data_IF_835432154851
#
_entry.id   IF_835432154851
#
_cell.length_a   1.000
_cell.length_b   1.000
_cell.length_c   1.000
_cell.angle_alpha   90.00
_cell.angle_beta   90.00
_cell.angle_gamma   90.00
#
_symmetry.space_group_name_H-M   'P 1'
#
loop_
_entity.id
_entity.type
_entity.pdbx_description
1 polymer ?
#
# COMPACT_ATOMS: atom_id res chain seq x y z
N UNK A 1 61.92 -26.08 6.34
CA UNK A 1 60.28 -26.63 5.75
C UNK A 1 59.53 -26.16 6.24
N UNK A 2 59.62 -25.67 7.97
CA UNK A 2 58.11 -25.04 8.58
C UNK A 2 57.76 -23.76 8.54
N UNK A 3 58.88 -22.46 7.97
CA UNK A 3 58.84 -21.30 7.64
C UNK A 3 58.18 -21.33 6.12
N UNK A 4 58.23 -22.15 5.25
CA UNK A 4 56.99 -22.26 4.26
C UNK A 4 55.78 -22.17 4.59
N UNK A 5 55.51 -23.22 5.46
CA UNK A 5 54.22 -24.19 5.75
C UNK A 5 53.54 -22.35 6.33
N UNK A 6 53.97 -21.66 7.28
CA UNK A 6 53.74 -20.69 7.88
C UNK A 6 52.78 -19.97 6.69
N UNK A 7 53.42 -19.32 5.86
CA UNK A 7 53.95 -18.27 4.99
C UNK A 7 52.12 -18.81 3.71
N UNK A 8 52.14 -19.98 4.03
CA UNK A 8 50.97 -20.61 3.32
C UNK A 8 49.77 -20.56 3.70
N UNK A 9 49.94 -21.03 5.33
CA UNK A 9 48.73 -20.66 6.22
C UNK A 9 48.18 -19.34 6.40
N UNK A 10 49.15 -18.45 6.67
CA UNK A 10 48.60 -17.31 6.63
C UNK A 10 48.02 -16.49 4.95
N UNK A 11 48.53 -16.55 3.85
CA UNK A 11 48.00 -16.33 2.42
C UNK A 11 46.90 -17.32 2.71
N UNK A 12 46.14 -18.46 3.19
CA UNK A 12 45.29 -18.72 3.08
C UNK A 12 44.08 -17.99 4.16
N UNK A 13 44.89 -17.57 5.36
CA UNK A 13 43.71 -16.74 6.00
C UNK A 13 43.31 -15.51 5.39
N UNK A 14 44.01 -14.58 4.83
CA UNK A 14 43.58 -13.49 4.07
C UNK A 14 42.63 -13.47 3.01
N UNK A 15 42.32 -14.90 2.69
CA UNK A 15 40.95 -14.89 1.40
C UNK A 15 40.06 -14.99 1.72
N UNK A 16 39.53 -15.04 3.44
CA UNK A 16 38.15 -14.64 3.69
C UNK A 16 37.93 -13.42 3.22
N UNK A 17 37.86 -13.48 2.44
CA UNK A 17 37.09 -11.82 1.53
C UNK A 17 35.67 -11.94 2.17
N UNK A 18 35.55 -10.90 2.93
CA UNK A 18 33.91 -9.96 3.26
C UNK A 18 33.49 -9.59 2.22
N UNK A 19 32.65 -10.73 2.09
CA UNK A 19 31.43 -10.78 0.89
C UNK A 19 30.45 -9.68 1.56
N UNK A 20 30.84 -8.34 1.45
CA UNK A 20 30.20 -7.36 1.96
C UNK A 20 29.12 -7.58 0.73
N UNK A 21 27.99 -7.95 1.33
CA UNK A 21 26.71 -7.84 0.53
C UNK A 21 26.40 -6.50 0.32
N UNK A 22 25.94 -5.79 -0.86
CA UNK A 22 25.40 -4.44 -0.72
C UNK A 22 24.45 -4.28 0.19
N UNK A 23 24.28 -3.04 0.84
CA UNK A 23 22.96 -3.03 1.53
C UNK A 23 21.59 -2.53 0.76
N UNK A 24 20.43 -3.22 1.27
CA UNK A 24 19.52 -3.22 0.82
C UNK A 24 18.63 -1.51 1.41
N UNK A 25 18.50 -1.03 0.10
CA UNK A 25 16.71 -0.31 -0.12
C UNK A 25 16.24 -0.37 0.08
N UNK A 26 15.09 0.01 1.21
CA UNK A 26 13.68 -0.63 1.58
C UNK A 26 13.17 0.91 1.54
N UNK A 27 12.43 0.94 0.44
CA UNK A 27 11.67 2.50 0.49
C UNK A 27 10.40 1.97 1.12
N UNK A 28 9.59 2.56 1.94
CA UNK A 28 8.46 2.79 2.62
C UNK A 28 7.58 3.68 2.37
N UNK A 29 6.17 3.82 2.36
CA UNK A 29 5.28 4.89 2.48
C UNK A 29 4.82 4.69 3.94
N UNK A 30 5.27 4.05 4.76
CA UNK A 30 4.41 3.88 6.20
C UNK A 30 5.48 4.32 7.05
N UNK A 31 5.32 6.18 6.81
CA UNK A 31 6.15 6.88 6.95
C UNK A 31 5.72 7.21 8.85
N UNK A 32 4.78 7.34 9.59
CA UNK A 32 3.91 7.24 10.95
C UNK A 32 5.24 7.00 11.80
N UNK A 33 5.62 7.76 12.92
CA UNK A 33 6.83 7.26 13.35
C UNK A 33 6.87 6.11 14.34
N UNK A 34 5.80 5.45 14.69
CA UNK A 34 5.71 4.60 14.99
C UNK A 34 5.87 3.35 14.27
N UNK A 35 5.48 3.32 12.94
CA UNK A 35 5.46 2.09 12.13
C UNK A 35 7.05 2.21 11.59
N UNK A 36 7.78 3.26 11.34
CA UNK A 36 9.03 4.06 11.07
C UNK A 36 10.09 2.82 12.01
N UNK A 37 9.78 3.10 13.56
CA UNK A 37 10.49 2.81 14.34
C UNK A 37 10.01 1.11 14.47
N UNK A 38 9.15 0.82 14.45
CA UNK A 38 9.22 -0.84 13.97
C UNK A 38 9.60 -1.68 12.67
N UNK A 39 9.66 -0.87 11.28
CA UNK A 39 10.44 -1.30 10.16
C UNK A 39 11.94 -1.23 10.55
N UNK A 40 12.27 -0.19 11.00
CA UNK A 40 14.32 -0.33 11.54
C UNK A 40 14.21 -1.63 12.42
N UNK A 41 13.38 -1.66 13.36
CA UNK A 41 13.56 -2.97 14.74
C UNK A 41 13.56 -3.96 13.61
N UNK A 42 12.23 -4.53 12.70
CA UNK A 42 12.42 -5.71 11.82
C UNK A 42 14.30 -5.42 10.73
N UNK A 43 14.54 -4.43 10.22
CA UNK A 43 15.43 -4.36 9.83
C UNK A 43 16.75 -4.81 9.80
N UNK A 44 16.58 -4.44 11.18
CA UNK A 44 18.09 -5.24 13.08
C UNK A 44 18.16 -6.26 12.90
N UNK A 45 16.65 -7.12 13.05
CA UNK A 45 16.56 -8.13 12.88
C UNK A 45 17.04 -9.03 12.10
N UNK A 46 16.63 -8.72 10.66
CA UNK A 46 17.20 -9.34 9.60
C UNK A 46 18.11 -8.91 9.84
N UNK A 47 19.17 -8.08 9.59
CA UNK A 47 20.69 -7.36 9.36
C UNK A 47 21.50 -8.39 10.37
N UNK A 48 20.90 -9.28 11.93
CA UNK A 48 21.34 -9.78 12.62
C UNK A 48 20.94 -11.37 12.13
N UNK A 49 20.47 -11.53 11.35
CA UNK A 49 20.60 -12.97 10.79
C UNK A 49 20.73 -13.57 9.99
N UNK A 50 20.88 -12.13 9.01
CA UNK A 50 21.47 -12.72 7.23
C UNK A 50 23.03 -11.86 6.94
N UNK A 51 23.60 -10.99 7.83
CA UNK A 51 24.17 -10.22 7.94
C UNK A 51 24.27 -9.22 6.49
N UNK A 52 23.07 -8.84 6.41
CA UNK A 52 23.16 -8.07 5.29
C UNK A 52 22.30 -6.77 6.09
N UNK A 53 22.90 -5.60 5.96
CA UNK A 53 21.84 -4.19 6.41
C UNK A 53 20.79 -3.85 5.49
N UNK A 54 19.73 -3.48 5.93
CA UNK A 54 18.64 -2.76 5.44
C UNK A 54 18.60 -0.89 5.81
N UNK A 55 18.40 0.22 4.52
CA UNK A 55 18.31 0.69 4.96
C UNK A 55 16.86 1.08 4.87
N UNK A 56 15.99 1.67 5.50
CA UNK A 56 14.82 2.09 5.54
C UNK A 56 14.57 3.44 5.07
N UNK A 57 14.06 3.65 4.33
CA UNK A 57 13.75 5.41 3.21
C UNK A 57 12.63 5.20 3.47
N UNK A 58 12.16 6.69 4.00
CA UNK A 58 10.22 7.35 4.10
C UNK A 58 10.11 7.83 2.64
N UNK A 59 8.91 7.74 2.07
CA UNK A 59 8.63 7.99 0.98
C UNK A 59 7.31 8.61 1.39
N UNK A 60 6.63 9.82 1.10
CA UNK A 60 5.20 10.19 1.26
C UNK A 60 4.99 9.05 -0.24
N UNK A 61 3.12 8.81 0.11
CA UNK A 61 2.95 7.84 -0.43
C UNK A 61 2.25 8.91 -1.92
N UNK A 62 1.92 10.21 -1.73
CA UNK A 62 1.71 11.24 -3.11
C UNK A 62 2.67 11.49 -3.73
N UNK A 63 4.55 10.96 -3.27
CA UNK A 63 5.04 11.42 -4.00
C UNK A 63 6.07 10.11 -4.85
N UNK A 64 5.26 9.25 -4.07
CA UNK A 64 5.98 7.79 -4.53
C UNK A 64 6.24 7.03 -5.96
N UNK A 65 5.14 7.57 -6.32
CA UNK A 65 5.05 7.39 -8.28
C UNK A 65 5.63 7.73 -8.78
N UNK A 66 5.74 9.05 -8.39
CA UNK A 66 7.04 10.41 -9.39
C UNK A 66 8.23 9.77 -9.50
N UNK A 67 8.85 9.52 -8.02
CA UNK A 67 10.07 9.39 -7.35
C UNK A 67 10.47 7.91 -7.89
N UNK A 68 9.86 7.13 -7.75
CA UNK A 68 9.56 5.34 -8.49
C UNK A 68 10.43 5.91 -10.19
N UNK A 69 9.51 6.38 -10.67
CA UNK A 69 9.53 6.94 -12.44
C UNK A 69 10.65 7.60 -12.67
N UNK A 70 11.17 8.56 -11.70
CA UNK A 70 12.41 9.07 -12.14
C UNK A 70 13.35 8.47 -11.82
N UNK A 71 13.24 7.75 -10.52
CA UNK A 71 14.41 6.53 -10.22
C UNK A 71 14.71 5.40 -10.68
N UNK A 72 13.58 4.86 -11.77
CA UNK A 72 13.47 3.56 -13.05
C UNK A 72 14.34 4.85 -14.24
N UNK A 73 14.01 6.03 -14.56
CA UNK A 73 14.56 6.71 -15.61
C UNK A 73 16.34 7.03 -15.34
N UNK A 74 16.68 6.85 -14.48
CA UNK A 74 17.93 7.16 -13.64
C UNK A 74 18.83 5.88 -13.19
N UNK A 75 18.29 4.41 -13.23
CA UNK A 75 18.76 3.84 -13.17
C UNK A 75 19.34 3.12 -11.45
N UNK A 76 18.68 3.89 -10.90
CA UNK A 76 18.63 4.02 -9.23
C UNK A 76 17.29 3.45 -8.25
N UNK A 77 16.98 2.80 -8.77
CA UNK A 77 15.71 2.28 -8.18
C UNK A 77 16.52 1.66 -6.65
N UNK A 78 15.01 1.90 -5.81
CA UNK A 78 15.58 0.73 -4.36
C UNK A 78 15.51 -0.42 -4.66
N UNK A 79 15.95 -1.61 -4.06
CA UNK A 79 15.61 -3.42 -4.27
C UNK A 79 14.81 -3.47 -3.57
N UNK A 80 13.92 -3.26 -2.81
CA UNK A 80 12.83 -3.37 -2.60
C UNK A 80 11.93 -1.94 -1.84
N UNK A 81 10.61 -1.91 -2.61
CA UNK A 81 9.28 -0.94 -2.43
C UNK A 81 8.07 -1.28 -2.15
N UNK A 82 8.24 -0.98 -0.66
CA UNK A 82 6.82 -0.81 0.00
C UNK A 82 5.51 0.27 -0.37
N UNK A 83 4.49 -0.39 -1.71
CA UNK A 83 3.33 0.37 -2.22
C UNK A 83 2.23 -0.42 -1.62
N UNK A 84 1.23 0.72 -2.96
CA UNK A 84 0.00 -0.01 -2.53
C UNK A 84 -0.33 -0.12 -4.48
N UNK A 85 -1.75 -0.99 -4.18
CA UNK A 85 -2.08 -2.03 -5.46
C UNK A 85 -2.23 -1.33 -7.11
N UNK A 86 -2.56 0.20 -6.65
CA UNK A 86 -2.44 0.59 -8.23
C UNK A 86 -1.21 0.74 -8.65
N UNK A 87 0.16 0.66 -8.09
CA UNK A 87 1.12 0.38 -8.96
C UNK A 87 1.68 -0.81 -9.57
N UNK A 88 0.56 -1.86 -8.85
CA UNK A 88 1.12 -3.19 -8.95
C UNK A 88 1.17 -3.77 -10.82
N UNK A 89 -0.09 -3.38 -11.58
CA UNK A 89 -0.01 -3.60 -13.10
C UNK A 89 0.52 -1.97 -13.56
N UNK A 90 0.76 -0.77 -13.44
CA UNK A 90 1.48 0.02 -14.16
C UNK A 90 2.73 -0.38 -14.31
N UNK A 91 3.56 -0.69 -13.17
CA UNK A 91 4.73 -0.56 -12.00
C UNK A 91 5.66 -2.07 -13.38
N UNK A 92 5.11 -3.17 -13.21
CA UNK A 92 5.15 -4.59 -13.98
C UNK A 92 4.75 -4.30 -15.25
N UNK A 93 4.58 -3.22 -15.73
CA UNK A 93 4.27 -3.00 -17.49
C UNK A 93 5.49 -2.32 -17.56
N UNK A 94 5.74 -1.19 -16.56
CA UNK A 94 6.93 -0.55 -16.86
C UNK A 94 8.74 -1.16 -16.69
N UNK A 95 8.29 -2.49 -15.97
CA UNK A 95 9.71 -3.25 -15.82
C UNK A 95 10.40 -2.66 -14.32
N UNK A 96 9.55 -1.68 -13.44
CA UNK A 96 9.91 -1.35 -12.43
C UNK A 96 9.76 -2.61 -11.13
N UNK A 97 8.75 -3.37 -11.43
CA UNK A 97 8.46 -4.34 -10.73
C UNK A 97 9.62 -5.53 -11.35
N UNK A 98 10.67 -6.45 -10.63
CA UNK A 98 10.65 -7.31 -11.41
C UNK A 98 10.24 -8.40 -10.78
N UNK A 99 8.59 -9.07 -11.87
CA UNK A 99 7.84 -10.17 -11.45
C UNK A 99 8.43 -11.22 -11.55
N UNK A 100 9.04 -12.04 -11.74
CA UNK A 100 9.81 -13.00 -11.47
C UNK A 100 10.20 -13.36 -10.10
N UNK A 101 11.46 -12.22 -9.72
CA UNK A 101 12.08 -12.19 -8.12
C UNK A 101 10.55 -12.30 -7.04
N UNK A 102 9.43 -11.72 -7.08
CA UNK A 102 7.92 -11.50 -6.79
C UNK A 102 7.26 -12.69 -6.98
N UNK A 103 7.14 -13.29 -7.92
CA UNK A 103 6.84 -14.77 -7.75
C UNK A 103 6.96 -16.17 -7.32
N UNK A 104 8.18 -15.86 -7.65
CA UNK A 104 8.98 -16.46 -6.71
C UNK A 104 9.58 -16.57 -4.84
N UNK A 105 9.33 -15.37 -4.47
CA UNK A 105 8.92 -15.15 -3.11
C UNK A 105 7.88 -15.83 -2.75
N UNK A 106 7.01 -15.34 -3.70
CA UNK A 106 5.74 -15.69 -3.04
C UNK A 106 5.41 -17.89 -3.15
N UNK A 107 5.89 -18.25 -3.94
CA UNK A 107 6.21 -20.03 -4.22
C UNK A 107 6.99 -20.32 -3.38
N UNK A 108 8.32 -19.85 -2.76
CA UNK A 108 8.97 -20.29 -1.42
C UNK A 108 8.32 -20.39 -0.21
N UNK A 109 7.47 -19.08 0.22
CA UNK A 109 6.20 -19.01 1.27
C UNK A 109 5.34 -19.84 1.39
N UNK A 110 4.65 -20.46 0.01
CA UNK A 110 3.85 -20.66 -0.02
C UNK A 110 2.32 -20.22 -0.10
N UNK A 111 1.66 -20.45 -0.81
CA UNK A 111 0.76 -19.63 -1.51
C UNK A 111 -0.39 -19.67 -0.67
N UNK A 112 -0.63 -20.46 0.34
CA UNK A 112 -1.41 -20.77 1.65
C UNK A 112 -1.39 -19.10 2.29
N UNK A 113 -0.21 -19.24 2.87
CA UNK A 113 0.20 -18.02 3.39
C UNK A 113 -0.85 -16.67 3.14
N UNK A 114 -0.61 -16.05 1.81
CA UNK A 114 -1.81 -15.24 1.52
C UNK A 114 -3.22 -15.22 1.39
N UNK A 115 -4.13 -14.59 1.44
CA UNK A 115 -5.34 -14.37 1.04
C UNK A 115 -5.48 -14.28 -0.51
N UNK A 116 -6.36 -15.92 -1.03
CA UNK A 116 -6.71 -15.77 -2.34
C UNK A 116 -6.70 -14.24 -3.17
N UNK A 117 -7.69 -13.65 -2.36
CA UNK A 117 -7.98 -11.99 -3.14
C UNK A 117 -6.86 -11.47 -3.33
N UNK A 118 -5.86 -11.25 -2.36
CA UNK A 118 -4.64 -10.18 -2.63
C UNK A 118 -3.67 -10.50 -3.72
N UNK A 119 -3.66 -12.16 -4.01
CA UNK A 119 -2.92 -12.89 -4.97
C UNK A 119 -3.54 -12.64 -6.12
N UNK A 120 -4.94 -12.71 -6.15
CA UNK A 120 -5.62 -11.89 -7.70
C UNK A 120 -5.24 -11.07 -8.07
N UNK A 121 -5.64 -9.85 -6.69
CA UNK A 121 -4.77 -8.41 -7.10
C UNK A 121 -3.85 -8.30 -7.24
N UNK A 122 -2.61 -8.65 -7.50
CA UNK A 122 -1.29 -8.74 -7.25
C UNK A 122 -1.17 -9.59 -8.80
N UNK A 123 -1.92 -10.63 -9.66
CA UNK A 123 -1.36 -10.74 -10.80
C UNK A 123 -1.06 -9.74 -11.89
N UNK A 124 -0.09 -10.53 -13.04
CA UNK A 124 0.12 -9.64 -14.11
C UNK A 124 0.66 -11.16 -15.14
N UNK A 125 -0.07 -11.47 -15.99
CA UNK A 125 0.03 -12.36 -17.26
C UNK A 125 0.36 -13.77 -16.52
N UNK A 126 -0.48 -14.24 -15.27
CA UNK A 126 -0.79 -15.46 -14.69
C UNK A 126 0.68 -15.64 -13.24
N UNK A 127 0.91 -14.36 -13.45
CA UNK A 127 2.63 -14.36 -12.45
C UNK A 127 2.22 -13.64 -11.59
N UNK A 128 2.84 -13.67 -10.01
CA UNK A 128 2.58 -12.89 -9.08
C UNK A 128 3.66 -11.51 -9.35
N UNK A 129 2.85 -10.45 -9.36
CA UNK A 129 3.87 -9.04 -9.56
C UNK A 129 4.43 -8.41 -8.63
N UNK A 130 3.68 -8.55 -7.33
CA UNK A 130 3.87 -7.71 -5.79
C UNK A 130 3.41 -9.14 -4.76
N UNK A 131 4.51 -8.76 -4.03
CA UNK A 131 3.90 -9.73 -2.25
C UNK A 131 3.27 -9.13 -1.54
N UNK A 132 2.01 -9.65 -1.84
CA UNK A 132 1.44 -8.85 -0.98
C UNK A 132 1.68 -8.93 0.89
N UNK A 133 1.35 -8.04 1.58
CA UNK A 133 1.95 -7.77 2.90
C UNK A 133 0.84 -7.63 4.00
N UNK A 134 0.21 -6.89 3.44
CA UNK A 134 -1.16 -6.15 4.00
C UNK A 134 -2.71 -6.38 3.14
N UNK A 135 -3.58 -5.95 3.75
CA UNK A 135 -4.25 -5.46 3.41
C UNK A 135 -5.29 -4.31 3.40
N UNK A 136 -5.99 -3.28 3.04
CA UNK A 136 -6.82 -1.85 3.60
C UNK A 136 -8.11 -2.19 2.79
N UNK A 137 -9.07 -1.99 3.85
CA UNK A 137 -10.47 -2.31 3.30
C UNK A 137 -11.19 -0.99 3.66
N UNK A 138 -11.96 -0.41 2.81
CA UNK A 138 -12.51 0.98 2.92
C UNK A 138 -14.37 0.08 4.32
N UNK A 139 -14.49 0.94 5.15
CA UNK A 139 -16.25 0.92 6.03
C UNK A 139 -16.16 2.09 6.37
N UNK A 140 -17.37 1.79 6.57
CA UNK A 140 -17.68 2.92 7.49
C UNK A 140 -18.24 2.82 8.64
N UNK A 141 -17.13 4.08 9.56
CA UNK A 141 -17.00 3.75 11.22
C UNK A 141 -17.72 4.72 11.81
N UNK A 142 -18.34 4.59 12.78
CA UNK A 142 -19.21 5.46 13.96
C UNK A 142 -19.49 5.13 14.98
N UNK A 143 -19.41 6.76 15.74
CA UNK A 143 -19.41 6.70 17.20
C UNK A 143 -20.74 6.07 17.41
N UNK A 144 -20.75 5.11 17.76
CA UNK A 144 -22.45 4.08 18.76
C UNK A 144 -22.61 5.01 19.91
N UNK A 145 -21.89 5.93 20.30
CA UNK A 145 -22.24 6.55 22.03
C UNK A 145 -22.86 7.58 21.48
N UNK A 146 -22.56 8.51 20.41
CA UNK A 146 -23.04 9.74 20.09
C UNK A 146 -24.57 9.64 19.06
N UNK A 147 -24.58 8.20 18.23
CA UNK A 147 -25.58 7.84 17.14
C UNK A 147 -26.26 7.40 18.72
N UNK A 148 -26.54 6.46 19.33
CA UNK A 148 -27.57 6.25 20.51
C UNK A 148 -28.12 7.50 21.55
N UNK A 149 -27.31 8.47 21.49
CA UNK A 149 -27.77 9.40 22.39
C UNK A 149 -28.44 10.61 21.39
N UNK A 150 -28.10 10.55 20.53
CA UNK A 150 -28.94 11.02 19.27
C UNK A 150 -30.10 10.12 18.72
N UNK A 151 -30.63 9.25 18.97
CA UNK A 151 -31.84 8.38 18.20
C UNK A 151 -31.18 8.03 17.46
N UNK A 152 -30.37 8.20 16.68
CA UNK A 152 -29.85 7.35 15.06
C UNK A 152 -29.91 6.14 15.22
N UNK A 153 -30.53 5.58 13.89
CA UNK A 153 -30.35 3.97 13.64
C UNK A 153 -28.44 4.12 13.34
N UNK A 154 -28.21 2.41 13.24
CA UNK A 154 -26.51 2.36 12.30
C UNK A 154 -26.54 2.74 11.00
N UNK A 155 -25.16 3.20 10.42
CA UNK A 155 -25.26 3.75 9.22
C UNK A 155 -24.97 3.18 8.16
N UNK A 156 -26.38 2.38 8.12
CA UNK A 156 -25.91 0.97 7.24
C UNK A 156 -26.46 1.12 5.70
N UNK A 157 -26.99 2.94 5.40
CA UNK A 157 -27.76 3.30 4.50
C UNK A 157 -27.20 4.56 4.14
N UNK A 158 -27.24 5.20 2.92
CA UNK A 158 -26.91 6.26 2.66
C UNK A 158 -27.83 7.17 3.38
N UNK A 159 -29.40 6.99 3.36
CA UNK A 159 -30.34 7.30 4.11
C UNK A 159 -29.97 7.94 5.92
N UNK A 160 -29.43 7.18 6.35
CA UNK A 160 -28.83 6.65 7.71
C UNK A 160 -27.79 7.91 7.58
N UNK A 161 -26.73 7.92 7.03
CA UNK A 161 -25.86 8.24 7.12
C UNK A 161 -26.27 9.92 6.81
N UNK A 162 -26.98 10.35 5.41
CA UNK A 162 -27.65 11.98 5.65
C UNK A 162 -28.35 12.67 7.10
N UNK A 163 -28.89 11.39 7.46
CA UNK A 163 -29.29 12.03 8.84
C UNK A 163 -28.77 12.30 9.70
N UNK A 164 -26.79 11.68 10.15
CA UNK A 164 -26.37 11.29 11.38
C UNK A 164 -25.72 12.75 10.61
N UNK A 165 -25.42 13.16 9.61
CA UNK A 165 -25.02 14.62 8.98
C UNK A 165 -25.88 15.72 9.48
N UNK A 166 -27.27 15.70 9.14
CA UNK A 166 -27.96 16.72 9.52
C UNK A 166 -28.19 16.82 11.09
N UNK A 167 -28.18 15.75 12.11
CA UNK A 167 -28.29 15.62 13.13
C UNK A 167 -27.15 15.78 14.12
N UNK A 168 -26.22 15.33 13.30
CA UNK A 168 -24.90 15.79 14.52
C UNK A 168 -23.77 16.63 14.07
N UNK A 169 -24.19 17.39 13.05
CA UNK A 169 -22.84 18.79 12.82
C UNK A 169 -23.60 19.87 13.30
N UNK A 170 -22.29 20.33 14.13
CA UNK A 170 -22.84 21.44 14.49
C UNK A 170 -21.24 22.58 14.35
N UNK A 171 -21.32 23.51 15.18
CA UNK A 171 -19.99 24.52 14.85
C UNK A 171 -18.85 23.57 15.34
N UNK A 172 -18.84 22.76 16.45
CA UNK A 172 -17.19 21.59 16.85
C UNK A 172 -17.50 20.58 16.45
N UNK A 173 -18.84 19.67 15.50
CA UNK A 173 -18.60 18.76 15.24
C UNK A 173 -18.93 18.57 13.83
N UNK A 174 -18.49 17.20 12.67
CA UNK A 174 -19.06 17.10 11.22
C UNK A 174 -19.74 15.64 11.82
N UNK A 175 -20.98 15.63 11.58
CA UNK A 175 -21.98 14.65 11.14
C UNK A 175 -21.33 13.52 10.30
N UNK A 176 -20.42 13.72 9.56
CA UNK A 176 -19.38 13.19 8.91
C UNK A 176 -18.14 13.30 8.67
N UNK A 177 -17.20 12.25 7.84
CA UNK A 177 -15.93 13.01 7.02
C UNK A 177 -15.89 11.99 6.33
N UNK A 178 -15.90 12.67 4.87
CA UNK A 178 -15.04 12.48 3.86
C UNK A 178 -14.11 13.27 3.32
N UNK A 179 -13.13 12.14 2.46
CA UNK A 179 -11.80 13.09 1.71
C UNK A 179 -12.01 13.69 0.90
N UNK A 180 -11.89 15.04 1.05
CA UNK A 180 -12.21 16.15 -0.52
C UNK A 180 -11.20 16.78 -1.18
N UNK A 181 -9.96 16.51 -0.68
CA UNK A 181 -8.15 16.45 -1.32
C UNK A 181 -8.40 15.94 -2.34
N UNK A 182 -8.28 16.59 -3.48
CA UNK A 182 -8.10 16.11 -4.77
C UNK A 182 -6.85 15.62 -5.35
N UNK A 183 -5.66 16.22 -4.82
CA UNK A 183 -4.39 15.38 -5.04
C UNK A 183 -4.23 14.12 -4.08
N UNK A 184 -4.54 14.00 -3.07
CA UNK A 184 -4.97 12.59 -2.58
C UNK A 184 -5.24 11.39 -2.79
N UNK A 185 -4.80 10.62 -2.55
CA UNK A 185 -5.57 8.79 -2.64
C UNK A 185 -6.79 8.89 -1.93
N UNK A 186 -6.71 9.50 -0.92
CA UNK A 186 -8.16 9.20 0.09
C UNK A 186 -9.31 9.28 -0.66
N UNK A 187 -8.96 10.88 -1.30
CA UNK A 187 -10.54 11.28 -2.06
C UNK A 187 -11.08 10.31 -3.01
N UNK A 188 -9.79 10.11 -4.05
CA UNK A 188 -10.53 8.52 -4.76
C UNK A 188 -10.67 7.45 -4.60
N UNK A 189 -10.01 7.04 -3.42
CA UNK A 189 -10.75 5.73 -2.84
C UNK A 189 -12.17 6.06 -1.97
N UNK A 190 -12.66 6.63 -1.34
CA UNK A 190 -13.99 7.11 -0.94
C UNK A 190 -15.13 7.76 -1.62
N UNK A 191 -14.47 8.07 -2.54
CA UNK A 191 -15.37 8.64 -3.61
C UNK A 191 -15.91 7.31 -4.67
N UNK A 192 -14.89 6.31 -4.79
CA UNK A 192 -14.64 4.84 -5.55
C UNK A 192 -15.60 4.25 -4.92
N UNK A 193 -15.53 3.83 -3.40
CA UNK A 193 -16.13 3.25 -2.77
C UNK A 193 -18.20 3.71 -2.55
N UNK A 194 -18.09 4.92 -3.02
CA UNK A 194 -19.54 5.12 -3.00
C UNK A 194 -20.19 4.93 -4.20
N UNK A 195 -19.19 5.05 -5.18
CA UNK A 195 -19.54 5.22 -6.89
C UNK A 195 -20.01 3.58 -6.67
N UNK A 196 -19.00 2.64 -6.43
CA UNK A 196 -19.13 1.20 -6.71
C UNK A 196 -20.78 0.32 -5.73
N UNK A 197 -20.40 1.19 -4.32
CA UNK A 197 -22.55 0.53 -3.67
C UNK A 197 -23.11 1.06 -4.53
N UNK A 198 -23.16 2.33 -5.67
CA UNK A 198 -24.14 2.60 -6.24
C UNK A 198 -24.33 1.58 -7.40
N UNK A 199 -23.32 1.09 -7.58
CA UNK A 199 -23.48 0.61 -8.76
C UNK A 199 -22.55 0.65 -9.92
N UNK A 200 -21.52 1.64 -9.52
CA UNK A 200 -21.63 2.40 -10.63
C UNK A 200 -19.67 2.03 -10.75
N UNK A 201 -19.75 1.19 -12.09
CA UNK A 201 -18.02 1.07 -12.21
C UNK A 201 -17.63 1.94 -13.43
N UNK A 202 -16.52 2.58 -12.75
CA UNK A 202 -15.87 3.55 -13.82
C UNK A 202 -14.93 3.09 -15.10
N UNK A 203 -14.28 1.54 -14.73
CA UNK A 203 -13.44 0.63 -15.26
C UNK A 203 -14.46 -0.10 -16.37
N UNK A 204 -15.82 -0.11 -16.59
CA UNK A 204 -16.14 -0.85 -17.07
C UNK A 204 -16.36 -0.40 -18.24
N UNK A 205 -16.07 -1.65 -19.36
CA UNK A 205 -16.71 -1.66 -21.07
C UNK A 205 -17.83 -0.81 -21.36
N UNK A 206 -17.74 0.30 -21.92
CA UNK A 206 -18.64 1.40 -22.17
C UNK A 206 -19.01 2.63 -21.55
N UNK A 207 -17.61 2.59 -20.50
CA UNK A 207 -17.83 3.82 -19.09
C UNK A 207 -18.95 4.12 -18.45
N UNK A 208 -19.25 5.45 -17.95
CA UNK A 208 -20.33 5.95 -17.09
C UNK A 208 -21.65 5.86 -18.11
N UNK A 209 -21.43 6.44 -19.53
CA UNK A 209 -22.60 6.49 -20.23
C UNK A 209 -23.93 5.53 -19.97
N UNK A 210 -23.73 4.38 -19.86
CA UNK A 210 -25.12 3.63 -19.21
C UNK A 210 -25.55 3.87 -17.80
N UNK A 211 -24.66 4.41 -16.95
CA UNK A 211 -24.53 4.58 -15.41
C UNK A 211 -25.25 5.92 -14.70
N UNK A 212 -25.32 6.99 -16.09
CA UNK A 212 -25.69 7.91 -15.61
C UNK A 212 -26.62 8.37 -14.05
N UNK A 213 -27.58 7.58 -13.75
CA UNK A 213 -28.27 8.07 -12.86
C UNK A 213 -27.59 7.73 -11.57
N UNK A 214 -27.14 6.22 -11.73
CA UNK A 214 -26.06 6.16 -10.56
C UNK A 214 -25.20 6.94 -10.06
N UNK A 215 -24.42 7.73 -10.87
CA UNK A 215 -23.20 8.14 -11.14
C UNK A 215 -23.84 9.52 -10.88
N UNK A 216 -24.59 10.00 -10.75
CA UNK A 216 -25.33 11.50 -10.51
C UNK A 216 -25.76 11.27 -8.76
N UNK A 217 -26.44 10.45 -8.65
CA UNK A 217 -26.80 9.62 -6.98
C UNK A 217 -26.16 9.89 -5.87
N UNK A 218 -24.46 9.23 -6.66
CA UNK A 218 -23.80 8.84 -6.47
C UNK A 218 -22.72 10.33 -5.53
N UNK A 219 -22.71 10.99 -6.95
CA UNK A 219 -22.01 12.30 -6.82
C UNK A 219 -23.18 13.73 -5.90
N UNK A 220 -24.15 13.35 -5.93
CA UNK A 220 -25.11 14.01 -4.87
C UNK A 220 -24.89 13.82 -3.53
N UNK A 221 -25.06 12.39 -2.92
CA UNK A 221 -24.52 11.75 -1.83
C UNK A 221 -23.31 12.38 -1.42
N UNK A 222 -21.94 11.78 -1.78
CA UNK A 222 -20.53 12.51 -2.07
C UNK A 222 -20.93 13.95 -1.68
N UNK A 223 -21.75 15.38 -2.09
CA UNK A 223 -21.42 16.25 -1.77
C UNK A 223 -22.28 16.82 -0.40
N UNK A 224 -22.89 16.23 -0.10
CA UNK A 224 -23.52 16.09 1.16
C UNK A 224 -22.50 15.55 2.58
N UNK A 225 -22.17 14.75 2.12
CA UNK A 225 -21.31 13.94 3.16
C UNK A 225 -20.00 14.65 3.07
N UNK A 226 -19.95 15.64 1.88
CA UNK A 226 -18.28 16.45 2.15
C UNK A 226 -18.29 17.62 2.17
N UNK A 227 -19.27 18.36 3.11
CA UNK A 227 -19.94 19.29 3.71
C UNK A 227 -19.02 19.57 5.05
#
# INVERSE_FOLDING_TARGET
>A
MIKKIIIKLAVLAFLITNVSFADIKFWTTEVQPARMAKQEEMAKAFEAKSGIKVEVIPVEEKDLGTRATAAAAAGDLPDVIYHTLQYVLPWAEAGILDVDANNDVVKSLGKKTFAPGALNMAKKGGKIAAVPVDGWTQMVVYRKDLFEKAGLEPPTSYANIVKAVEKLSSSDMFGFVAATKTDENFMSQVLEHVLLANGVNLVKKGGTKKQGRALKNSLEFYKVIAK
#
